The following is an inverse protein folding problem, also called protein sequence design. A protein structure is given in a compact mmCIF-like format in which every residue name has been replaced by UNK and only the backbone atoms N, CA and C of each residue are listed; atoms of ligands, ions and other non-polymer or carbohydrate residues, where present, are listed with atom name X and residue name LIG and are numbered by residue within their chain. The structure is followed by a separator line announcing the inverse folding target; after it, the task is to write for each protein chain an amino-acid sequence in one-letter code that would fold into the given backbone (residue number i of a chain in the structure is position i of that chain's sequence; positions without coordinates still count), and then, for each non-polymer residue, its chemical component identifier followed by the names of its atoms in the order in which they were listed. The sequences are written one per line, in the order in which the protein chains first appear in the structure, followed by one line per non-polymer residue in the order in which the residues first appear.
data_IF_041270064403
#
_entry.id   IF_041270064403
#
_cell.length_a   1.000
_cell.length_b   1.000
_cell.length_c   1.000
_cell.angle_alpha   90.00
_cell.angle_beta   90.00
_cell.angle_gamma   90.00
#
_symmetry.space_group_name_H-M   'P 1'
#
loop_
_entity.id
_entity.type
_entity.pdbx_description
1 polymer ?
#
# COMPACT_ATOMS: atom_id res chain seq x y z
N UNK A 1 10.99 41.18 21.35
CA UNK A 1 11.86 42.29 21.63
C UNK A 1 12.39 42.15 20.22
N UNK A 2 12.75 44.02 19.79
CA UNK A 2 13.21 44.04 18.37
C UNK A 2 14.60 44.23 18.07
N UNK A 3 15.31 44.03 16.70
CA UNK A 3 16.25 43.28 17.01
C UNK A 3 17.09 45.10 16.80
N UNK A 4 18.10 45.43 17.56
CA UNK A 4 19.30 46.27 17.87
C UNK A 4 19.60 47.09 16.53
N UNK A 5 19.93 47.92 16.49
CA UNK A 5 20.72 48.81 14.85
C UNK A 5 22.11 49.24 15.48
N UNK A 6 22.90 48.70 14.30
CA UNK A 6 24.03 48.46 13.92
C UNK A 6 24.38 49.74 13.64
N UNK A 7 25.30 50.61 14.13
CA UNK A 7 25.23 51.92 13.54
C UNK A 7 26.34 51.84 12.24
N UNK A 8 25.80 52.49 11.12
CA UNK A 8 26.93 52.72 10.12
C UNK A 8 27.63 54.25 10.03
N UNK A 9 28.88 54.03 10.48
CA UNK A 9 29.25 55.66 10.46
C UNK A 9 29.69 55.99 9.26
N UNK A 10 28.74 57.28 9.28
CA UNK A 10 28.65 58.13 7.14
C UNK A 10 30.46 59.30 7.57
N UNK A 11 31.49 58.67 7.01
CA UNK A 11 32.20 59.48 6.62
C UNK A 11 32.16 60.33 5.81
N UNK A 12 32.15 61.81 5.50
CA UNK A 12 32.04 62.62 5.03
C UNK A 12 33.51 63.28 4.25
N UNK A 13 33.09 62.35 2.95
CA UNK A 13 34.58 63.00 2.08
C UNK A 13 33.83 64.12 1.79
N UNK A 14 34.78 65.37 2.47
CA UNK A 14 34.80 66.70 1.55
C UNK A 14 36.07 66.63 0.47
N UNK A 15 36.11 67.95 -0.30
CA UNK A 15 36.88 67.85 -2.17
C UNK A 15 38.22 68.34 -1.61
N UNK A 16 39.11 67.35 -1.76
CA UNK A 16 40.37 67.29 -1.28
C UNK A 16 41.02 66.60 -2.67
N UNK A 17 41.61 67.86 -3.59
CA UNK A 17 42.79 67.08 -4.53
C UNK A 17 44.12 66.37 -4.43
N UNK A 18 43.97 64.90 -4.67
CA UNK A 18 44.74 64.25 -5.10
C UNK A 18 45.31 64.28 -6.73
N UNK A 19 46.39 64.84 -7.28
CA UNK A 19 47.47 64.99 -8.25
C UNK A 19 47.30 63.72 -8.63
N UNK A 20 47.02 64.25 -10.34
CA UNK A 20 47.28 62.77 -11.24
C UNK A 20 49.17 62.11 -11.14
N UNK A 21 48.78 60.68 -11.23
CA UNK A 21 50.27 59.86 -11.51
C UNK A 21 50.44 59.16 -10.18
N UNK A 22 49.23 58.12 -10.07
CA UNK A 22 50.50 56.49 -9.57
C UNK A 22 49.19 55.46 -10.65
N UNK A 23 49.66 54.96 -11.40
CA UNK A 23 49.07 53.80 -12.24
C UNK A 23 48.80 52.52 -11.31
N UNK A 24 47.70 52.40 -10.78
CA UNK A 24 47.45 51.34 -10.10
C UNK A 24 48.06 50.05 -10.51
N UNK A 25 48.99 49.63 -9.83
CA UNK A 25 49.83 48.33 -10.12
C UNK A 25 48.68 47.58 -9.21
N UNK A 26 47.70 46.94 -9.80
CA UNK A 26 47.19 45.87 -9.42
C UNK A 26 47.92 44.60 -9.66
N UNK A 27 48.12 44.13 -8.18
CA UNK A 27 48.69 42.73 -7.73
C UNK A 27 47.66 41.99 -9.02
N UNK A 28 48.16 41.10 -9.54
CA UNK A 28 47.60 40.12 -10.50
C UNK A 28 46.94 39.21 -9.28
N UNK A 29 45.44 38.82 -9.73
CA UNK A 29 44.64 38.46 -8.82
C UNK A 29 45.56 36.31 -8.45
N UNK A 30 45.42 35.79 -7.75
CA UNK A 30 45.80 34.58 -8.19
C UNK A 30 44.94 33.82 -8.70
N UNK A 31 44.79 33.59 -9.67
CA UNK A 31 44.05 33.06 -11.36
C UNK A 31 44.06 31.19 -10.37
N UNK A 32 43.67 31.26 -9.23
CA UNK A 32 43.55 29.31 -8.93
C UNK A 32 42.79 29.52 -7.36
N UNK A 33 42.40 30.60 -7.08
CA UNK A 33 41.47 30.44 -5.75
C UNK A 33 39.93 30.25 -6.61
N UNK A 34 39.32 28.94 -6.19
CA UNK A 34 38.18 28.50 -7.08
C UNK A 34 36.82 29.67 -5.82
N UNK A 35 36.80 30.27 -6.54
CA UNK A 35 35.21 31.03 -6.61
C UNK A 35 34.42 30.48 -6.08
N UNK A 36 33.62 30.86 -4.83
CA UNK A 36 32.46 30.03 -4.31
C UNK A 36 31.52 30.11 -5.71
N UNK A 37 31.43 28.92 -6.01
CA UNK A 37 30.23 28.62 -7.00
C UNK A 37 28.94 27.95 -6.46
N UNK A 38 27.83 28.77 -6.50
CA UNK A 38 26.56 28.34 -6.02
C UNK A 38 26.67 26.72 -6.48
N UNK A 39 26.34 25.51 -5.69
CA UNK A 39 26.15 24.08 -6.06
C UNK A 39 24.80 24.44 -7.19
N UNK A 40 25.59 23.64 -8.22
CA UNK A 40 24.42 23.94 -9.22
C UNK A 40 23.28 23.01 -9.06
N UNK A 41 21.78 23.75 -8.98
CA UNK A 41 20.95 22.72 -8.73
C UNK A 41 20.43 21.89 -9.89
N UNK A 42 20.43 20.86 -9.29
CA UNK A 42 19.58 19.84 -10.67
C UNK A 42 18.42 20.23 -11.79
N UNK A 43 18.33 20.70 -12.74
CA UNK A 43 17.70 21.11 -13.72
C UNK A 43 16.39 20.71 -13.52
N UNK A 44 15.26 21.36 -13.90
CA UNK A 44 14.14 20.83 -13.16
C UNK A 44 13.58 19.60 -14.29
N UNK A 45 14.11 18.87 -15.04
CA UNK A 45 14.26 17.86 -16.32
C UNK A 45 15.06 17.09 -15.82
N UNK A 46 16.16 17.06 -14.05
CA UNK A 46 16.52 16.19 -13.83
C UNK A 46 15.72 15.72 -12.32
N UNK A 47 15.05 16.26 -11.78
CA UNK A 47 13.80 16.28 -11.02
C UNK A 47 13.00 15.42 -11.55
N UNK A 48 12.66 15.84 -12.65
CA UNK A 48 11.43 14.61 -13.49
C UNK A 48 12.07 13.28 -13.57
N UNK A 49 13.87 13.46 -13.38
CA UNK A 49 14.03 11.81 -13.45
C UNK A 49 14.12 10.77 -12.34
N UNK A 50 13.81 11.33 -11.49
CA UNK A 50 12.66 10.77 -10.34
C UNK A 50 10.87 9.83 -10.22
N UNK A 51 10.74 10.29 -11.68
CA UNK A 51 9.51 9.30 -12.44
C UNK A 51 9.55 8.08 -12.15
N UNK A 52 11.04 7.48 -12.48
CA UNK A 52 10.95 6.11 -11.97
C UNK A 52 10.66 5.82 -10.31
N UNK A 53 11.18 6.31 -9.36
CA UNK A 53 10.87 6.27 -8.21
C UNK A 53 9.58 6.41 -7.59
N UNK A 54 8.76 7.25 -8.43
CA UNK A 54 7.26 7.75 -8.42
C UNK A 54 6.40 6.68 -8.71
N UNK A 55 6.53 5.64 -9.53
CA UNK A 55 6.09 4.46 -10.07
C UNK A 55 6.71 3.60 -9.22
N UNK A 56 8.05 3.33 -9.28
CA UNK A 56 8.37 2.03 -8.42
C UNK A 56 7.16 2.08 -6.83
N UNK A 57 7.29 3.48 -6.23
CA UNK A 57 6.44 3.33 -5.03
C UNK A 57 4.90 3.19 -5.66
N UNK A 58 4.46 3.49 -6.49
CA UNK A 58 2.82 3.27 -6.67
C UNK A 58 2.58 1.56 -7.36
N UNK A 59 3.28 1.42 -7.66
CA UNK A 59 3.75 -0.46 -8.10
C UNK A 59 3.88 -1.37 -6.69
N UNK A 60 4.61 -1.07 -5.58
CA UNK A 60 4.46 -1.07 -4.68
C UNK A 60 3.43 -0.86 -3.47
N UNK A 61 2.81 0.33 -3.49
CA UNK A 61 1.34 0.57 -3.44
C UNK A 61 0.42 -0.08 -3.67
N UNK A 62 0.29 -0.41 -4.68
CA UNK A 62 -0.55 -1.80 -5.19
C UNK A 62 -0.73 -2.81 -5.34
N UNK A 63 0.59 -3.47 -5.43
CA UNK A 63 0.83 -4.89 -4.79
C UNK A 63 0.44 -5.06 -3.16
N UNK A 64 0.88 -3.71 -1.77
CA UNK A 64 0.13 -3.78 -0.68
C UNK A 64 -1.32 -4.00 -0.56
N UNK A 65 -1.62 -3.59 -1.48
CA UNK A 65 -3.08 -2.94 -1.41
C UNK A 65 -3.62 -4.56 -2.10
N UNK A 66 -3.68 -5.08 -2.93
CA UNK A 66 -3.88 -6.39 -3.33
C UNK A 66 -4.11 -7.54 -2.14
N UNK A 67 -2.07 -7.38 -1.65
CA UNK A 67 -2.44 -8.68 -0.59
C UNK A 67 -3.06 -8.05 0.54
N UNK A 68 -3.59 -7.03 0.73
CA UNK A 68 -4.38 -6.70 2.20
C UNK A 68 -6.01 -7.00 1.83
N UNK A 69 -6.38 -6.62 0.54
CA UNK A 69 -7.53 -7.36 -0.18
C UNK A 69 -7.56 -8.63 -0.14
N UNK A 70 -6.46 -9.71 -0.30
CA UNK A 70 -6.55 -10.74 -0.44
C UNK A 70 -6.58 -11.61 1.11
N UNK A 71 -5.75 -10.79 1.87
CA UNK A 71 -5.76 -11.38 3.30
C UNK A 71 -7.29 -10.79 3.64
N UNK A 72 -7.93 -9.85 3.71
CA UNK A 72 -9.36 -9.38 4.21
C UNK A 72 -10.37 -10.80 3.36
N UNK A 73 -10.41 -10.96 2.32
CA UNK A 73 -11.12 -12.03 1.76
C UNK A 73 -10.62 -13.06 2.62
N UNK A 74 -9.79 -13.96 2.64
CA UNK A 74 -9.40 -14.92 3.19
C UNK A 74 -9.85 -14.98 4.69
N UNK A 75 -9.96 -13.99 5.43
CA UNK A 75 -10.28 -14.12 6.53
C UNK A 75 -11.99 -14.13 6.60
N UNK A 76 -12.82 -13.03 5.92
CA UNK A 76 -14.01 -13.65 5.34
C UNK A 76 -14.28 -14.67 5.08
N UNK A 77 -14.05 -15.93 4.23
CA UNK A 77 -14.06 -16.63 4.53
C UNK A 77 -13.79 -17.89 5.23
N UNK A 78 -12.87 -17.52 5.77
CA UNK A 78 -12.57 -18.14 7.28
C UNK A 78 -13.84 -18.18 8.14
N UNK A 79 -14.23 -16.78 8.61
CA UNK A 79 -15.36 -16.93 9.20
C UNK A 79 -16.88 -17.33 8.75
N UNK A 80 -17.14 -17.67 7.28
CA UNK A 80 -18.50 -17.80 6.50
C UNK A 80 -18.16 -19.60 6.73
N UNK A 81 -16.67 -20.09 6.59
CA UNK A 81 -16.38 -21.58 7.37
C UNK A 81 -16.96 -21.91 8.39
N UNK A 82 -16.68 -21.02 9.83
CA UNK A 82 -17.18 -21.09 11.37
C UNK A 82 -18.99 -21.32 11.44
N UNK A 83 -19.45 -20.23 10.38
CA UNK A 83 -20.65 -19.91 10.77
C UNK A 83 -21.07 -21.01 9.87
N UNK A 84 -20.84 -21.78 9.26
CA UNK A 84 -21.62 -22.52 8.12
C UNK A 84 -21.05 -24.19 8.80
N UNK A 85 -19.83 -24.30 10.33
CA UNK A 85 -19.91 -25.46 10.69
C UNK A 85 -20.89 -25.29 12.02
N UNK A 86 -21.09 -24.24 12.52
CA UNK A 86 -22.25 -24.05 13.65
C UNK A 86 -23.46 -24.66 13.11
N UNK A 87 -24.02 -24.07 11.80
CA UNK A 87 -25.27 -23.94 11.38
C UNK A 87 -25.20 -25.86 11.37
N UNK A 88 -24.11 -26.06 10.45
CA UNK A 88 -24.03 -28.27 10.31
C UNK A 88 -24.55 -28.98 11.58
N UNK A 89 -23.53 -27.97 13.07
CA UNK A 89 -24.20 -28.96 14.08
C UNK A 89 -25.34 -28.43 14.39
N UNK A 90 -26.00 -27.60 14.47
CA UNK A 90 -27.40 -27.00 14.90
C UNK A 90 -28.14 -28.15 13.98
N UNK A 91 -27.94 -28.40 12.67
CA UNK A 91 -28.84 -29.18 11.93
C UNK A 91 -28.99 -30.67 11.90
N UNK A 92 -27.60 -30.93 12.68
CA UNK A 92 -26.89 -32.09 13.09
C UNK A 92 -28.16 -32.89 14.14
N UNK A 93 -27.67 -32.05 15.18
CA UNK A 93 -29.17 -32.38 16.62
C UNK A 93 -30.40 -32.23 16.39
N UNK A 94 -30.95 -31.20 14.98
CA UNK A 94 -32.03 -31.06 14.77
C UNK A 94 -32.66 -32.58 14.39
N UNK A 95 -31.97 -32.85 13.35
CA UNK A 95 -32.25 -34.34 12.64
C UNK A 95 -31.85 -35.18 13.76
N UNK A 96 -31.16 -34.84 14.79
CA UNK A 96 -31.30 -36.47 15.61
C UNK A 96 -32.16 -36.18 16.70
N UNK A 97 -32.67 -35.28 16.92
CA UNK A 97 -33.85 -35.02 17.84
C UNK A 97 -35.23 -35.44 17.18
N UNK A 98 -35.53 -35.02 16.06
CA UNK A 98 -36.56 -35.06 14.97
C UNK A 98 -36.41 -36.92 14.87
N UNK A 99 -35.29 -37.97 14.70
CA UNK A 99 -35.32 -39.09 14.90
C UNK A 99 -36.18 -39.77 16.29
N UNK A 100 -35.39 -39.03 17.30
CA UNK A 100 -36.17 -39.27 18.53
C UNK A 100 -37.73 -39.55 18.63
N UNK A 101 -37.72 -38.29 18.44
CA UNK A 101 -39.40 -38.04 18.43
C UNK A 101 -40.43 -39.28 17.91
N UNK A 102 -39.86 -39.49 16.33
CA UNK A 102 -40.38 -39.99 15.43
C UNK A 102 -40.65 -41.55 15.90
N UNK A 103 -39.24 -41.50 17.08
CA UNK A 103 -38.85 -43.28 17.26
C UNK A 103 -39.88 -43.55 18.86
N UNK A 104 -40.31 -42.54 19.08
CA UNK A 104 -41.33 -42.62 20.51
C UNK A 104 -42.57 -42.14 19.71
N UNK A 105 -43.11 -41.98 18.87
CA UNK A 105 -44.77 -42.11 18.03
C UNK A 105 -44.64 -40.22 18.40
N UNK A 106 -44.06 -39.08 18.78
CA UNK A 106 -44.64 -38.02 19.08
C UNK A 106 -44.05 -37.02 17.91
N UNK A 107 -43.78 -37.44 16.77
CA UNK A 107 -43.72 -36.78 15.24
C UNK A 107 -43.75 -37.73 14.10
N UNK A 108 -43.86 -37.53 13.13
CA UNK A 108 -44.40 -38.13 11.86
C UNK A 108 -42.94 -38.10 11.05
N UNK A 109 -42.79 -39.22 10.18
CA UNK A 109 -41.95 -39.78 9.70
C UNK A 109 -41.35 -38.44 8.71
N UNK A 110 -41.94 -38.06 8.05
CA UNK A 110 -42.02 -36.34 7.34
C UNK A 110 -41.30 -35.51 7.79
N UNK A 111 -41.03 -34.96 9.17
CA UNK A 111 -40.53 -34.46 10.09
C UNK A 111 -39.06 -34.91 10.10
N UNK A 112 -39.14 -35.94 10.16
CA UNK A 112 -37.28 -36.88 9.73
C UNK A 112 -36.50 -36.80 8.58
N UNK A 113 -37.31 -36.61 7.47
CA UNK A 113 -36.87 -36.54 6.46
C UNK A 113 -36.69 -35.29 5.61
N UNK A 114 -37.65 -33.98 6.47
CA UNK A 114 -37.30 -32.75 6.48
C UNK A 114 -35.98 -32.12 7.10
N UNK A 115 -36.25 -32.75 7.93
CA UNK A 115 -34.28 -32.52 8.97
C UNK A 115 -33.47 -33.03 8.34
N UNK A 116 -33.26 -34.25 7.71
CA UNK A 116 -32.26 -35.18 7.23
C UNK A 116 -31.89 -33.95 5.68
N UNK A 117 -32.92 -33.34 4.94
CA UNK A 117 -32.52 -32.57 3.54
C UNK A 117 -32.12 -31.30 3.92
N UNK A 118 -32.56 -30.82 5.25
CA UNK A 118 -32.00 -29.54 6.01
C UNK A 118 -30.41 -29.56 6.29
N UNK A 119 -30.24 -31.17 6.93
CA UNK A 119 -28.99 -31.06 7.13
C UNK A 119 -27.98 -31.37 6.02
N UNK A 120 -28.32 -32.21 5.19
CA UNK A 120 -27.41 -32.51 3.88
C UNK A 120 -27.35 -31.13 3.18
N UNK A 121 -28.33 -30.15 3.38
CA UNK A 121 -28.05 -28.60 2.56
C UNK A 121 -27.41 -28.25 3.86
N UNK A 122 -27.06 -28.17 4.73
CA UNK A 122 -25.86 -27.76 5.75
C UNK A 122 -24.78 -28.01 5.39
N UNK A 123 -24.74 -28.96 4.98
CA UNK A 123 -23.17 -30.19 4.76
C UNK A 123 -22.63 -29.56 3.24
N UNK A 124 -23.59 -29.24 2.74
CA UNK A 124 -23.05 -28.79 1.03
C UNK A 124 -22.66 -27.47 1.36
N UNK A 125 -23.08 -26.71 2.37
CA UNK A 125 -22.95 -25.64 2.65
C UNK A 125 -21.41 -24.97 3.48
N UNK A 126 -21.14 -25.96 4.11
CA UNK A 126 -20.05 -26.03 4.98
C UNK A 126 -18.75 -26.52 3.38
N UNK A 127 -19.37 -27.06 2.61
CA UNK A 127 -18.23 -27.66 1.72
C UNK A 127 -17.86 -26.80 0.45
N UNK A 128 -18.65 -25.67 0.43
CA UNK A 128 -18.54 -24.65 -0.27
C UNK A 128 -17.77 -23.93 0.03
N UNK A 129 -18.02 -23.54 1.46
CA UNK A 129 -17.22 -22.33 2.35
C UNK A 129 -15.92 -22.67 2.17
N UNK A 130 -15.66 -24.21 2.69
CA UNK A 130 -14.14 -24.76 2.56
C UNK A 130 -13.64 -24.58 1.30
N UNK A 131 -14.63 -24.63 0.34
CA UNK A 131 -13.68 -24.25 -1.13
C UNK A 131 -13.36 -23.13 -1.47
N UNK A 132 -14.73 -21.96 -1.21
CA UNK A 132 -14.20 -20.84 -0.77
C UNK A 132 -13.26 -20.28 -0.57
N UNK A 133 -12.58 -20.55 0.86
CA UNK A 133 -11.69 -20.51 1.48
C UNK A 133 -10.52 -20.62 0.73
N UNK A 134 -10.34 -22.08 0.31
CA UNK A 134 -9.00 -22.67 -0.43
C UNK A 134 -8.86 -22.22 -1.61
N UNK A 135 -10.06 -21.53 -2.30
CA UNK A 135 -9.56 -20.82 -3.03
C UNK A 135 -9.07 -19.42 -3.74
N UNK A 136 -9.45 -18.82 -2.00
CA UNK A 136 -8.83 -17.69 -1.42
C UNK A 136 -7.80 -17.56 -0.84
N UNK A 137 -7.02 -18.78 -0.60
CA UNK A 137 -5.44 -18.98 -0.26
C UNK A 137 -4.70 -18.87 -1.90
N UNK A 138 -5.47 -19.64 -2.73
CA UNK A 138 -4.84 -19.57 -4.30
C UNK A 138 -4.71 -18.21 -4.29
N UNK A 139 -5.82 -17.54 -4.32
CA UNK A 139 -5.30 -16.09 -5.10
C UNK A 139 -4.57 -15.17 -4.13
N UNK A 140 -4.41 -16.05 -2.78
CA UNK A 140 -3.38 -14.93 -2.03
C UNK A 140 -2.17 -15.51 -2.19
N UNK A 141 -1.82 -16.51 -2.83
CA UNK A 141 -0.55 -17.07 -3.11
C UNK A 141 0.03 -16.60 -4.46
N UNK A 142 -1.22 -16.39 -5.64
CA UNK A 142 -0.72 -15.61 -6.82
C UNK A 142 -0.37 -14.15 -6.43
N UNK A 143 -1.08 -13.60 -5.74
CA UNK A 143 -0.93 -12.34 -5.28
C UNK A 143 0.59 -11.83 -4.42
N UNK A 144 0.70 -12.43 -3.84
CA UNK A 144 2.59 -12.62 -3.27
C UNK A 144 3.51 -12.99 -4.22
N UNK A 145 3.16 -12.74 -5.51
CA UNK A 145 3.99 -13.45 -7.06
C UNK A 145 4.23 -14.59 -7.25
N UNK A 146 3.91 -15.53 -6.49
CA UNK A 146 3.35 -16.74 -7.08
C UNK A 146 2.86 -17.34 -8.70
N UNK A 147 2.54 -15.84 -8.73
CA UNK A 147 1.76 -15.60 -10.85
C UNK A 147 2.46 -14.92 -11.12
N UNK A 148 2.62 -13.93 -10.81
CA UNK A 148 3.15 -12.77 -11.98
C UNK A 148 4.71 -12.20 -11.17
N UNK A 149 6.13 -12.12 -11.65
CA UNK A 149 6.64 -11.00 -11.10
C UNK A 149 6.93 -10.55 -12.96
N UNK A 150 6.12 -11.30 -13.89
CA UNK A 150 6.71 -11.16 -15.53
C UNK A 150 5.93 -9.97 -15.92
N UNK A 151 6.53 -8.84 -15.96
CA UNK A 151 7.06 -7.46 -16.32
C UNK A 151 5.73 -6.81 -16.03
N UNK A 152 6.50 -5.44 -15.42
CA UNK A 152 5.54 -4.13 -15.68
C UNK A 152 5.83 -3.88 -16.94
N UNK A 153 4.58 -3.65 -17.61
CA UNK A 153 4.56 -3.27 -18.86
C UNK A 153 5.16 -1.81 -18.85
N UNK A 154 6.22 -1.80 -18.99
CA UNK A 154 7.31 -0.38 -19.78
C UNK A 154 6.81 -0.88 -21.16
N UNK A 155 5.69 -1.11 -21.91
CA UNK A 155 5.17 -0.76 -23.25
C UNK A 155 4.35 0.51 -23.26
N UNK A 156 5.26 1.72 -22.91
CA UNK A 156 4.61 2.86 -23.21
C UNK A 156 6.08 3.81 -23.50
N UNK A 157 7.15 3.46 -24.07
CA UNK A 157 8.39 4.36 -24.37
C UNK A 157 8.82 3.60 -25.99
N UNK A 158 8.38 3.80 -26.72
CA UNK A 158 9.05 3.84 -28.05
C UNK A 158 9.19 5.47 -28.74
N UNK A 159 9.87 5.48 -29.90
CA UNK A 159 10.26 6.73 -30.21
C UNK A 159 9.25 7.81 -31.54
#
# INVERSE_FOLDING_TARGET
ALPKPFPIPVVALGPGSQAEDETLDYVVMPKGMSTWQPPRLPEPEEVAKHGSVRTALRAVQGALRDVNDALSARQRYAEQLDIAGQTLAAQGERARLAQRRYDTGAAAFLEVLDAQRDLLAAEQQQVQARRALLASQASLYAALGGGDLTTPDLQGARP
#
